data_IF_597886068990
#
_entry.id   IF_597886068990
#
_cell.length_a   1.000
_cell.length_b   1.000
_cell.length_c   1.000
_cell.angle_alpha   90.00
_cell.angle_beta   90.00
_cell.angle_gamma   90.00
#
_symmetry.space_group_name_H-M   'P 1'
#
loop_
_entity.id
_entity.type
_entity.pdbx_description
1 polymer ?
#
# COMPACT_ATOMS: atom_id res chain seq x y z
N UNK A 1 5.78 51.91 -24.80
CA UNK A 1 5.79 51.02 -23.24
C UNK A 1 7.69 51.07 -23.59
N UNK A 2 8.18 51.26 -22.74
CA UNK A 2 10.06 51.93 -23.19
C UNK A 2 10.66 49.62 -22.83
N UNK A 3 11.58 50.11 -24.21
CA UNK A 3 12.34 48.60 -24.18
C UNK A 3 12.20 47.94 -22.38
N UNK A 4 13.12 48.50 -21.78
CA UNK A 4 13.66 48.11 -20.44
C UNK A 4 12.22 47.61 -19.78
N UNK A 5 10.85 47.74 -19.69
CA UNK A 5 9.80 47.68 -19.00
C UNK A 5 9.12 46.31 -19.45
N UNK A 6 9.62 46.14 -21.15
CA UNK A 6 9.35 44.84 -21.52
C UNK A 6 10.29 43.80 -21.34
N UNK A 7 11.60 43.95 -20.78
CA UNK A 7 12.63 42.93 -20.17
C UNK A 7 12.36 42.64 -18.79
N UNK A 8 11.27 43.65 -17.96
CA UNK A 8 11.45 43.00 -16.70
C UNK A 8 9.98 42.42 -16.74
N UNK A 9 9.14 42.91 -17.38
CA UNK A 9 7.52 41.66 -17.46
C UNK A 9 8.41 40.29 -17.81
N UNK A 10 8.87 40.25 -18.80
CA UNK A 10 10.03 39.10 -19.61
C UNK A 10 10.54 38.13 -18.50
N UNK A 11 11.26 38.74 -17.46
CA UNK A 11 12.01 38.45 -16.27
C UNK A 11 11.11 38.04 -14.94
N UNK A 12 10.22 38.30 -14.60
CA UNK A 12 9.26 37.89 -13.96
C UNK A 12 8.53 36.93 -14.58
N UNK A 13 7.99 37.08 -15.37
CA UNK A 13 7.16 35.50 -16.13
C UNK A 13 7.81 34.62 -16.03
N UNK A 14 9.40 34.63 -16.24
CA UNK A 14 10.30 33.62 -16.16
C UNK A 14 9.97 33.05 -15.19
N UNK A 15 10.57 33.87 -13.75
CA UNK A 15 11.04 33.87 -12.37
C UNK A 15 9.58 33.16 -11.87
N UNK A 16 7.94 33.10 -12.54
CA UNK A 16 7.33 32.88 -11.67
C UNK A 16 7.17 30.95 -12.01
N UNK A 17 7.77 31.10 -12.91
CA UNK A 17 7.61 29.20 -13.26
C UNK A 17 9.00 28.10 -12.52
N UNK A 18 9.81 29.36 -11.54
CA UNK A 18 10.97 28.76 -10.83
C UNK A 18 10.42 28.11 -9.47
N UNK A 19 9.22 27.41 -8.73
CA UNK A 19 8.70 27.20 -8.23
C UNK A 19 8.45 25.53 -8.48
N UNK A 20 10.04 25.08 -8.07
CA UNK A 20 10.19 23.82 -8.28
C UNK A 20 8.96 23.41 -7.27
N UNK A 21 8.06 22.71 -7.31
CA UNK A 21 7.40 21.86 -6.51
C UNK A 21 8.12 20.45 -6.21
N UNK A 22 8.35 20.54 -4.58
CA UNK A 22 9.05 19.49 -4.40
C UNK A 22 7.97 18.02 -4.30
N UNK A 23 8.88 16.86 -4.90
CA UNK A 23 8.37 15.79 -4.77
C UNK A 23 7.67 15.45 -3.32
N UNK A 24 8.49 16.00 -2.33
CA UNK A 24 8.60 15.41 -1.11
C UNK A 24 7.45 15.44 -0.24
N UNK A 25 6.93 14.19 0.43
CA UNK A 25 5.87 14.46 1.55
C UNK A 25 5.91 13.91 2.82
N UNK A 26 5.65 14.84 3.70
CA UNK A 26 5.82 14.43 5.16
C UNK A 26 5.15 13.69 5.75
N UNK A 27 5.42 12.96 6.41
CA UNK A 27 4.73 11.95 7.52
C UNK A 27 5.02 11.83 8.65
N UNK A 28 3.77 11.74 9.76
CA UNK A 28 3.58 11.29 10.75
C UNK A 28 3.39 9.46 10.90
N UNK A 29 4.06 9.08 11.56
CA UNK A 29 4.15 7.40 11.80
C UNK A 29 4.23 7.47 13.57
N UNK A 30 3.04 7.19 14.11
CA UNK A 30 2.81 6.80 15.55
C UNK A 30 2.72 5.02 15.07
N UNK A 31 3.64 4.23 16.83
CA UNK A 31 3.65 3.25 16.88
C UNK A 31 2.78 3.40 18.33
N UNK A 32 1.99 2.00 18.68
CA UNK A 32 1.37 1.77 20.00
C UNK A 32 1.74 0.73 20.45
N UNK A 33 1.21 0.26 21.91
CA UNK A 33 2.21 -0.67 22.50
C UNK A 33 0.99 -1.86 22.80
N UNK A 34 1.03 -2.48 23.24
CA UNK A 34 0.57 -4.12 23.89
C UNK A 34 -1.15 -3.17 24.55
N UNK A 35 -1.04 -1.91 25.23
CA UNK A 35 -2.61 -1.52 26.24
C UNK A 35 -3.03 -0.33 24.85
N UNK A 36 -2.54 -0.15 23.28
CA UNK A 36 -2.87 1.04 22.39
C UNK A 36 -2.71 1.82 23.25
N UNK A 37 -1.54 2.27 24.24
CA UNK A 37 -0.80 4.17 24.22
C UNK A 37 0.25 3.57 23.70
N UNK A 38 0.28 5.01 22.83
CA UNK A 38 1.52 5.88 21.96
C UNK A 38 2.77 5.27 22.50
N UNK A 39 3.76 4.98 21.94
CA UNK A 39 5.21 4.70 22.90
C UNK A 39 6.09 5.49 22.17
N UNK A 40 6.20 5.57 20.28
CA UNK A 40 7.35 6.25 19.48
C UNK A 40 6.37 7.01 18.60
N UNK A 41 6.41 8.27 18.29
CA UNK A 41 6.53 9.04 17.57
C UNK A 41 7.45 9.57 16.45
N UNK A 42 7.40 9.41 15.04
CA UNK A 42 8.28 10.21 14.17
C UNK A 42 7.89 10.59 13.04
N UNK A 43 8.24 12.00 12.86
CA UNK A 43 8.44 12.79 11.55
C UNK A 43 9.14 12.06 10.65
N UNK A 44 9.01 11.64 9.47
CA UNK A 44 9.36 11.35 8.12
C UNK A 44 9.36 12.17 6.95
N UNK A 45 9.95 12.52 6.26
CA UNK A 45 9.94 13.32 4.91
C UNK A 45 10.53 12.34 4.12
N UNK A 46 9.67 11.92 2.89
CA UNK A 46 9.72 11.30 1.66
C UNK A 46 9.89 11.53 0.29
N UNK A 47 10.80 11.79 -0.49
CA UNK A 47 10.73 12.32 -1.56
C UNK A 47 9.71 11.09 -2.50
N UNK A 48 8.96 11.36 -2.99
CA UNK A 48 8.29 10.44 -3.54
C UNK A 48 8.17 10.31 -5.09
N UNK A 49 9.24 11.02 -5.55
CA UNK A 49 9.13 11.92 -6.98
C UNK A 49 8.09 11.69 -8.11
N UNK A 50 7.33 12.71 -7.21
CA UNK A 50 6.18 12.81 -7.29
C UNK A 50 5.10 11.47 -7.65
N UNK A 51 4.60 10.63 -7.13
CA UNK A 51 3.77 9.04 -7.42
C UNK A 51 2.91 9.88 -6.43
N UNK A 52 1.59 8.79 -6.73
CA UNK A 52 0.54 8.92 -5.75
C UNK A 52 1.18 7.90 -4.44
N UNK A 53 0.49 8.67 -3.25
CA UNK A 53 0.38 7.95 -1.90
C UNK A 53 -0.27 6.71 -2.02
N UNK A 54 -0.23 5.56 -2.59
CA UNK A 54 -0.72 4.33 -2.65
C UNK A 54 -0.25 3.33 -1.77
N UNK A 55 -0.94 2.11 -2.14
CA UNK A 55 -0.55 0.61 -0.96
C UNK A 55 0.55 0.75 -1.45
N UNK A 56 1.18 0.24 -2.89
CA UNK A 56 2.49 0.02 -3.17
C UNK A 56 3.91 1.09 -2.10
N UNK A 57 3.53 2.46 -2.36
CA UNK A 57 4.16 3.48 -1.86
C UNK A 57 4.61 3.07 -0.12
N UNK A 58 3.41 2.81 0.38
CA UNK A 58 3.00 2.44 1.60
C UNK A 58 3.83 1.48 2.19
N UNK A 59 3.71 0.31 1.24
CA UNK A 59 4.86 -1.00 1.76
C UNK A 59 6.07 -0.45 1.66
N UNK A 60 6.48 0.43 0.51
CA UNK A 60 8.01 0.26 -0.19
C UNK A 60 8.65 1.53 0.99
N UNK A 61 8.20 1.64 1.57
CA UNK A 61 8.65 2.78 2.86
C UNK A 61 8.44 2.48 4.32
N UNK A 62 7.26 1.96 4.59
CA UNK A 62 6.68 1.38 5.94
C UNK A 62 6.59 -0.01 6.38
N UNK A 63 6.72 -0.62 4.97
CA UNK A 63 6.57 -2.17 5.12
C UNK A 63 5.67 -2.50 5.24
N UNK A 64 4.20 -2.04 4.97
CA UNK A 64 2.72 -1.99 5.73
C UNK A 64 1.48 -1.61 3.95
N UNK A 65 0.72 -2.43 4.01
CA UNK A 65 0.79 -3.84 4.02
C UNK A 65 1.81 -4.41 3.86
N UNK A 66 2.08 -5.81 4.46
CA UNK A 66 3.41 -6.66 4.20
C UNK A 66 2.99 -7.10 2.68
N UNK A 67 2.01 -7.70 2.90
CA UNK A 67 1.38 -8.71 1.42
C UNK A 67 -0.17 -8.12 1.19
N UNK A 68 0.31 -7.93 -0.40
CA UNK A 68 -1.13 -7.65 -1.21
C UNK A 68 -0.68 -8.04 -2.61
N UNK A 69 -1.81 -7.86 -2.90
CA UNK A 69 -2.16 -8.69 -5.04
C UNK A 69 -1.44 -6.78 -5.56
N UNK A 70 -0.90 -7.14 -6.88
CA UNK A 70 -0.56 -6.04 -7.60
C UNK A 70 -1.57 -5.27 -8.55
N UNK A 71 -2.44 -5.85 -8.27
CA UNK A 71 -3.82 -5.20 -8.68
C UNK A 71 -5.28 -5.62 -7.73
N UNK A 72 -5.19 -4.75 -7.30
CA UNK A 72 -6.77 -5.39 -6.97
C UNK A 72 -8.47 -5.52 -7.61
N UNK A 73 -8.09 -5.02 -9.02
CA UNK A 73 -8.88 -4.96 -9.97
C UNK A 73 -8.46 -5.27 -11.01
N UNK A 74 -8.83 -6.59 -11.80
CA UNK A 74 -8.31 -6.96 -13.14
C UNK A 74 -9.62 -7.48 -13.88
N UNK A 75 -9.90 -6.82 -14.95
CA UNK A 75 -11.22 -7.20 -15.80
C UNK A 75 -11.59 -8.88 -16.33
N UNK A 76 -9.92 -9.45 -16.57
CA UNK A 76 -9.51 -10.71 -17.33
C UNK A 76 -10.27 -11.78 -16.22
N UNK A 77 -9.83 -11.23 -14.93
CA UNK A 77 -10.75 -12.64 -13.81
C UNK A 77 -11.74 -12.80 -13.01
N UNK A 78 -13.11 -11.39 -13.57
CA UNK A 78 -14.76 -11.50 -13.02
C UNK A 78 -15.26 -12.60 -13.37
N UNK A 79 -15.57 -12.70 -11.72
CA UNK A 79 -16.24 -13.78 -10.79
C UNK A 79 -15.12 -14.96 -10.88
N UNK A 80 -14.51 -14.86 -10.92
CA UNK A 80 -13.14 -16.08 -10.82
C UNK A 80 -12.55 -16.40 -9.79
N UNK A 81 -12.17 -17.42 -9.40
CA UNK A 81 -11.11 -17.86 -8.29
C UNK A 81 -9.99 -18.09 -9.35
N UNK A 82 -8.93 -17.53 -8.93
CA UNK A 82 -7.43 -18.06 -9.22
C UNK A 82 -6.61 -18.78 -8.75
N UNK A 83 -5.73 -19.57 -8.60
CA UNK A 83 -4.77 -19.83 -7.71
C UNK A 83 -4.04 -20.30 -8.50
N UNK A 84 -2.03 -19.23 -7.91
CA UNK A 84 -0.93 -19.51 -8.33
C UNK A 84 -0.06 -20.05 -7.90
N UNK A 85 0.10 -21.08 -8.27
CA UNK A 85 1.17 -21.75 -7.59
C UNK A 85 2.52 -21.02 -8.35
N UNK A 86 3.41 -20.87 -7.06
CA UNK A 86 4.97 -20.37 -7.47
C UNK A 86 5.28 -19.24 -8.34
N UNK A 87 4.76 -18.07 -8.21
CA UNK A 87 5.22 -16.93 -9.80
C UNK A 87 6.69 -17.58 -10.45
N UNK A 88 6.28 -17.92 -11.77
CA UNK A 88 7.08 -18.09 -12.42
C UNK A 88 8.13 -17.26 -12.28
N UNK A 89 8.41 -15.44 -11.88
CA UNK A 89 8.84 -14.54 -12.75
C UNK A 89 9.80 -14.17 -11.49
N UNK A 90 9.77 -15.03 -10.29
CA UNK A 90 10.46 -15.01 -8.62
C UNK A 90 11.92 -15.41 -9.19
N UNK A 91 12.66 -14.11 -8.78
CA UNK A 91 14.23 -15.06 -9.10
C UNK A 91 14.32 -16.02 -7.74
N UNK A 92 14.93 -17.44 -8.08
CA UNK A 92 15.25 -18.36 -7.06
C UNK A 92 16.58 -17.54 -6.59
N UNK A 93 16.69 -17.53 -5.33
CA UNK A 93 18.12 -17.78 -5.16
C UNK A 93 18.23 -19.23 -4.78
N UNK A 94 19.73 -19.94 -4.62
CA UNK A 94 19.88 -21.02 -5.11
C UNK A 94 19.75 -21.89 -3.82
N UNK A 95 19.12 -21.31 -2.69
CA UNK A 95 18.37 -22.05 -1.54
C UNK A 95 17.12 -22.03 -1.78
N UNK A 96 16.51 -21.22 -2.18
CA UNK A 96 14.88 -22.36 -2.50
C UNK A 96 14.83 -22.56 -3.99
N UNK A 97 15.66 -23.38 -4.70
CA UNK A 97 15.66 -24.08 -5.99
C UNK A 97 15.94 -25.54 -5.08
N UNK A 98 15.80 -26.10 -3.84
CA UNK A 98 15.78 -27.21 -3.17
C UNK A 98 14.63 -26.97 -2.40
N UNK A 99 13.98 -26.17 -2.67
CA UNK A 99 12.40 -26.05 -2.35
C UNK A 99 11.54 -25.99 -3.35
N UNK A 100 12.02 -26.79 -4.52
CA UNK A 100 11.22 -26.84 -5.96
C UNK A 100 9.32 -27.69 -5.65
N UNK A 101 9.51 -28.68 -4.29
CA UNK A 101 8.42 -29.29 -4.07
C UNK A 101 8.06 -28.41 -2.80
N UNK A 102 7.80 -27.66 -2.02
CA UNK A 102 6.86 -26.45 -1.47
C UNK A 102 5.36 -26.46 -1.92
N UNK A 103 4.48 -26.87 -1.74
CA UNK A 103 2.71 -26.51 -2.20
C UNK A 103 2.39 -25.38 -1.39
N UNK A 104 2.58 -23.98 -1.85
CA UNK A 104 2.54 -23.04 -1.33
C UNK A 104 1.37 -22.47 -2.49
N UNK A 105 0.60 -21.55 -2.18
CA UNK A 105 -0.27 -20.84 -3.05
C UNK A 105 -0.32 -19.51 -2.70
N UNK A 106 -0.82 -18.38 -3.99
CA UNK A 106 -1.91 -17.81 -3.67
C UNK A 106 -2.99 -17.97 -4.72
N UNK A 107 -4.31 -17.20 -3.44
CA UNK A 107 -5.24 -17.37 -3.94
C UNK A 107 -5.80 -15.99 -4.46
N UNK A 108 -6.65 -15.70 -5.51
CA UNK A 108 -7.55 -14.65 -5.25
C UNK A 108 -8.59 -14.73 -5.48
N UNK A 109 -9.77 -14.18 -5.10
CA UNK A 109 -10.91 -14.63 -5.68
C UNK A 109 -11.79 -12.92 -5.97
N UNK A 110 -12.52 -12.89 -7.38
CA UNK A 110 -12.83 -11.99 -7.57
C UNK A 110 -14.58 -11.88 -7.99
N UNK A 111 -14.82 -10.52 -7.54
CA UNK A 111 -16.69 -10.56 -7.72
C UNK A 111 -16.72 -10.38 -9.31
N UNK A 112 -18.28 -9.95 -9.50
CA UNK A 112 -18.43 -9.34 -10.68
C UNK A 112 -18.41 -8.60 -11.65
N UNK A 113 -17.84 -7.46 -10.40
CA UNK A 113 -16.89 -6.20 -10.68
C UNK A 113 -15.49 -5.87 -10.90
N UNK A 114 -15.17 -7.58 -11.17
CA UNK A 114 -14.16 -8.34 -11.24
C UNK A 114 -13.21 -7.15 -9.88
N UNK A 115 -13.40 -6.86 -8.66
CA UNK A 115 -13.00 -6.51 -7.78
C UNK A 115 -12.54 -7.84 -7.06
N UNK A 116 -10.84 -7.94 -6.37
CA UNK A 116 -10.76 -8.75 -5.30
C UNK A 116 -11.40 -8.77 -4.10
N UNK A 117 -12.37 -9.70 -3.40
CA UNK A 117 -12.53 -9.11 -2.59
C UNK A 117 -12.32 -10.38 -1.62
N UNK A 118 -11.14 -11.29 -1.91
CA UNK A 118 -10.80 -12.18 -0.81
C UNK A 118 -9.54 -12.49 -1.66
N UNK A 119 -8.29 -12.37 -0.81
CA UNK A 119 -6.81 -13.13 -1.07
C UNK A 119 -5.95 -13.60 -0.17
N UNK A 120 -5.74 -14.46 -0.79
CA UNK A 120 -4.88 -15.67 0.57
C UNK A 120 -3.13 -16.14 0.22
N UNK A 121 -2.73 -16.66 0.74
CA UNK A 121 -1.57 -17.39 0.69
C UNK A 121 -1.48 -18.39 1.28
N UNK A 122 -1.53 -19.51 1.37
CA UNK A 122 -1.62 -21.23 1.99
C UNK A 122 -0.14 -21.04 3.48
N UNK A 123 1.09 -20.67 2.68
CA UNK A 123 1.96 -20.79 4.02
C UNK A 123 2.77 -21.89 2.87
N UNK A 124 3.90 -21.70 3.44
CA UNK A 124 5.20 -22.58 3.49
C UNK A 124 6.22 -22.66 4.49
N UNK A 125 5.57 -24.34 5.08
CA UNK A 125 6.39 -24.46 6.39
C UNK A 125 8.05 -24.16 6.87
N UNK A 126 8.44 -23.71 5.43
CA UNK A 126 10.04 -23.89 5.67
C UNK A 126 10.37 -21.92 5.62
N UNK A 127 9.06 -21.71 4.74
CA UNK A 127 9.22 -20.20 4.49
C UNK A 127 9.07 -19.46 5.66
N UNK A 128 9.66 -18.14 5.55
CA UNK A 128 9.54 -17.11 6.50
C UNK A 128 7.89 -16.87 7.10
N UNK A 129 7.35 -16.76 5.89
CA UNK A 129 6.29 -16.27 5.80
C UNK A 129 5.00 -16.64 6.34
N UNK A 130 3.96 -16.44 7.06
CA UNK A 130 2.42 -17.51 7.71
C UNK A 130 1.63 -17.29 6.92
N UNK A 131 0.94 -18.31 6.94
CA UNK A 131 -0.30 -18.03 6.19
C UNK A 131 -1.01 -16.86 6.30
N UNK A 132 -1.89 -16.44 5.16
CA UNK A 132 -2.72 -15.24 5.55
C UNK A 132 -3.89 -15.41 4.46
N UNK A 133 -5.07 -14.65 5.05
CA UNK A 133 -5.80 -14.89 4.35
C UNK A 133 -7.08 -13.15 4.15
N UNK A 134 -7.00 -12.45 3.72
CA UNK A 134 -7.65 -11.22 3.66
C UNK A 134 -9.06 -10.78 3.03
N UNK A 135 -10.67 -10.52 3.68
CA UNK A 135 -10.81 -10.34 2.72
C UNK A 135 -11.08 -8.21 2.60
N UNK A 136 -11.17 -7.89 1.19
CA UNK A 136 -11.10 -6.64 0.92
C UNK A 136 -12.46 -5.98 0.80
N UNK A 137 -11.99 -4.45 1.24
CA UNK A 137 -13.63 -4.02 1.47
C UNK A 137 -12.99 -2.08 0.64
N UNK A 138 -13.67 -1.92 -0.61
CA UNK A 138 -13.82 -1.03 -1.31
C UNK A 138 -14.91 0.21 -0.64
N UNK A 139 -14.31 1.58 -0.89
CA UNK A 139 -15.41 2.48 -1.01
C UNK A 139 -16.24 2.81 -2.53
N UNK A 140 -16.84 3.56 -3.01
CA UNK A 140 -17.52 4.00 -4.07
C UNK A 140 -16.86 4.50 -4.81
N UNK A 141 -15.83 4.77 -5.12
CA UNK A 141 -14.72 5.15 -6.11
C UNK A 141 -13.71 4.06 -6.09
N UNK A 142 -14.11 2.75 -6.39
CA UNK A 142 -13.28 1.54 -5.87
C UNK A 142 -12.14 1.13 -5.45
N UNK A 143 -11.72 2.34 -4.15
CA UNK A 143 -10.69 2.32 -3.40
C UNK A 143 -10.57 1.10 -2.65
N UNK A 144 -9.41 0.70 -2.37
CA UNK A 144 -8.94 -0.52 -1.08
C UNK A 144 -9.23 0.22 0.14
N UNK A 145 -10.78 0.76 1.13
CA UNK A 145 -10.51 1.15 2.23
C UNK A 145 -9.89 0.10 3.60
N UNK A 146 -10.11 -1.19 3.50
CA UNK A 146 -10.09 -2.03 4.49
C UNK A 146 -9.29 -3.51 4.13
N UNK A 147 -8.49 -4.40 4.13
CA UNK A 147 -7.55 -5.52 4.38
C UNK A 147 -8.21 -5.66 5.79
N UNK A 148 -9.17 -6.96 5.98
CA UNK A 148 -8.96 -7.65 7.02
C UNK A 148 -8.68 -9.22 7.19
N UNK A 149 -7.78 -9.46 7.87
CA UNK A 149 -7.14 -10.67 8.00
C UNK A 149 -8.32 -11.77 8.31
N UNK A 150 -8.80 -12.93 7.83
CA UNK A 150 -10.05 -13.98 8.23
C UNK A 150 -8.89 -14.85 8.97
N UNK A 151 -8.06 -15.49 9.17
CA UNK A 151 -7.61 -16.23 10.15
C UNK A 151 -7.51 -15.81 11.40
N UNK A 152 -7.41 -14.53 11.86
CA UNK A 152 -7.40 -13.90 13.02
C UNK A 152 -8.08 -12.35 12.46
N UNK A 153 -9.82 -12.75 12.47
CA UNK A 153 -10.71 -11.57 12.26
C UNK A 153 -10.60 -10.17 12.98
N UNK A 154 -9.58 -9.76 13.80
CA UNK A 154 -9.55 -8.56 14.23
C UNK A 154 -7.90 -8.28 13.84
N UNK A 155 -6.92 -8.71 13.16
CA UNK A 155 -6.07 -8.03 12.36
C UNK A 155 -6.42 -7.53 11.43
N UNK A 156 -6.16 -6.49 10.92
CA UNK A 156 -6.89 -5.33 9.73
C UNK A 156 -5.81 -4.34 9.17
N UNK A 157 -6.14 -4.07 8.38
CA UNK A 157 -5.36 -2.57 8.16
C UNK A 157 -6.51 -1.71 7.03
N UNK A 158 -6.75 -0.38 7.85
CA UNK A 158 -7.97 0.65 7.15
C UNK A 158 -6.72 1.99 6.61
N UNK A 159 -7.39 2.05 5.32
CA UNK A 159 -7.20 3.23 4.38
C UNK A 159 -8.02 4.29 4.56
N UNK A 160 -7.66 5.64 4.77
CA UNK A 160 -8.27 6.84 4.41
C UNK A 160 -7.52 8.09 2.86
N UNK A 161 -8.58 8.04 2.47
CA UNK A 161 -8.03 8.85 0.98
C UNK A 161 -8.87 10.24 1.28
N UNK A 162 -7.53 11.18 0.56
CA UNK A 162 -8.10 12.75 0.02
C UNK A 162 -9.03 12.33 -1.54
N UNK A 163 -9.35 13.52 -1.57
CA UNK A 163 -10.26 13.94 -3.24
C UNK A 163 -9.22 13.37 -3.96
N UNK A 164 -7.96 13.08 -4.20
CA UNK A 164 -6.52 13.25 -5.08
C UNK A 164 -6.43 11.70 -5.67
N UNK A 165 -6.93 10.52 -4.25
CA UNK A 165 -6.74 9.17 -4.06
C UNK A 165 -5.54 8.97 -3.73
N UNK A 166 -4.54 10.13 -2.88
CA UNK A 166 -3.74 9.55 -2.03
C UNK A 166 -4.25 8.94 -0.70
N UNK A 167 -3.66 8.41 -0.12
CA UNK A 167 -3.86 7.51 1.31
C UNK A 167 -3.20 8.61 2.46
N UNK A 168 -3.99 9.28 2.81
CA UNK A 168 -3.94 10.08 4.14
C UNK A 168 -3.59 10.29 5.44
N UNK A 169 -4.07 8.36 5.58
CA UNK A 169 -4.16 7.75 6.85
C UNK A 169 -4.01 6.10 6.52
N UNK A 170 -3.03 5.57 7.31
CA UNK A 170 -3.20 3.98 7.04
C UNK A 170 -3.23 3.59 8.92
N UNK A 171 -3.91 2.85 9.05
CA UNK A 171 -3.85 2.06 10.69
C UNK A 171 -3.54 0.49 10.18
N UNK A 172 -2.84 -0.23 11.19
CA UNK A 172 -2.68 -1.53 11.28
C UNK A 172 -3.35 -1.92 12.94
N UNK A 173 -4.01 -2.92 12.79
CA UNK A 173 -4.54 -3.42 13.93
C UNK A 173 -3.58 -4.86 14.13
N UNK A 174 -3.96 -5.45 15.19
CA UNK A 174 -3.61 -6.36 16.22
C UNK A 174 -4.23 -7.86 15.81
N UNK A 175 -4.51 -8.52 16.34
CA UNK A 175 -4.88 -9.55 16.14
C UNK A 175 -5.86 -9.69 18.04
N UNK A 176 -5.76 -8.71 18.67
CA UNK A 176 -6.75 -8.16 19.55
C UNK A 176 -7.56 -7.29 19.21
N UNK A 177 -7.72 -6.33 17.76
CA UNK A 177 -7.98 -5.34 17.14
C UNK A 177 -7.73 -3.99 18.06
N UNK A 178 -6.27 -4.28 18.46
CA UNK A 178 -5.40 -2.95 19.25
C UNK A 178 -4.87 -1.79 18.03
N UNK A 179 -4.54 -0.50 17.78
CA UNK A 179 -3.89 0.08 17.06
C UNK A 179 -2.92 -0.40 17.25
N UNK A 180 -2.19 -0.93 16.35
CA UNK A 180 -0.41 -1.00 16.67
C UNK A 180 0.22 -0.10 15.88
N UNK A 181 -0.22 0.61 14.62
CA UNK A 181 0.88 1.76 13.93
C UNK A 181 -0.04 2.42 13.18
N UNK A 182 -0.04 3.83 13.31
CA UNK A 182 -0.77 4.77 12.43
C UNK A 182 0.24 5.36 11.46
N UNK A 183 -0.12 5.45 10.27
CA UNK A 183 0.67 6.35 9.12
C UNK A 183 -0.22 7.40 8.78
N UNK A 184 0.17 8.37 9.15
CA UNK A 184 -0.91 9.84 8.60
C UNK A 184 0.23 10.84 7.42
N UNK A 185 -0.40 11.43 6.46
CA UNK A 185 -0.02 12.49 5.44
C UNK A 185 -0.14 13.59 6.38
N UNK A 186 0.64 14.67 6.01
CA UNK A 186 1.05 15.94 7.11
C UNK A 186 0.02 16.81 6.05
#
# INVERSE_FOLDING_TARGET
>A
MNEPMKLTLIFIIFSSFLSCQTSEKEFIVTDFDFEGKEYEKTDLKIDIDSRNVDIKLMNEYFYVPYYFPEKFIDSKYKDQTITIWRNENEKTDDFLENFKNNNWTHTYKYDLESKIVEYSYSGCMICSNMPYNYKVTYDENRRVIKLQNTISEKQKFEFKYNSNGDIIELKLYSSENKLKKQIALK
#
